data_IF_905508888124
#
_entry.id   IF_905508888124
#
_cell.length_a   1.000
_cell.length_b   1.000
_cell.length_c   1.000
_cell.angle_alpha   90.00
_cell.angle_beta   90.00
_cell.angle_gamma   90.00
#
_symmetry.space_group_name_H-M   'P 1'
#
loop_
_entity.id
_entity.type
_entity.pdbx_description
1 polymer ?
#
# COMPACT_ATOMS: atom_id res chain seq x y z
N UNK A 1 5.53 47.77 -25.79
CA UNK A 1 6.95 47.11 -25.55
C UNK A 1 5.86 46.88 -24.18
N UNK A 2 4.94 46.22 -23.38
CA UNK A 2 4.19 47.10 -22.42
C UNK A 2 4.24 46.33 -21.16
N UNK A 3 3.97 46.83 -20.02
CA UNK A 3 3.88 45.96 -18.42
C UNK A 3 4.03 44.94 -18.37
N UNK A 4 3.08 44.31 -18.81
CA UNK A 4 2.77 42.69 -19.10
C UNK A 4 4.04 41.81 -19.48
N UNK A 5 5.28 42.31 -20.41
CA UNK A 5 6.16 41.55 -20.76
C UNK A 5 7.21 41.70 -19.68
N UNK A 6 7.13 43.00 -18.85
CA UNK A 6 8.13 43.34 -17.80
C UNK A 6 7.40 42.53 -16.30
N UNK A 7 6.03 42.06 -16.44
CA UNK A 7 5.70 41.69 -14.85
C UNK A 7 5.87 40.09 -14.71
N UNK A 8 5.37 39.38 -16.65
CA UNK A 8 6.27 38.02 -16.19
C UNK A 8 7.66 38.13 -16.08
N UNK A 9 8.46 38.79 -16.62
CA UNK A 9 9.97 38.79 -16.28
C UNK A 9 10.17 38.92 -14.77
N UNK A 10 9.60 39.79 -13.43
CA UNK A 10 9.59 40.01 -12.76
C UNK A 10 8.80 38.54 -12.06
N UNK A 11 7.93 37.98 -12.38
CA UNK A 11 7.43 36.97 -12.37
C UNK A 11 8.39 35.56 -11.86
N UNK A 12 8.62 35.61 -13.22
CA UNK A 12 9.91 34.47 -13.66
C UNK A 12 10.97 34.30 -12.78
N UNK A 13 11.75 35.59 -12.88
CA UNK A 13 12.76 35.93 -11.42
C UNK A 13 12.47 35.54 -10.59
N UNK A 14 11.31 35.67 -9.63
CA UNK A 14 11.15 35.22 -8.29
C UNK A 14 11.26 33.82 -7.99
N UNK A 15 10.69 33.29 -8.80
CA UNK A 15 10.35 31.47 -9.07
C UNK A 15 11.95 30.81 -8.97
N UNK A 16 12.67 31.72 -10.08
CA UNK A 16 14.24 30.96 -10.28
C UNK A 16 14.99 31.49 -9.28
N UNK A 17 14.56 32.56 -8.47
CA UNK A 17 15.65 33.20 -6.85
C UNK A 17 14.68 31.79 -6.22
N UNK A 18 13.86 31.65 -5.77
CA UNK A 18 12.80 30.52 -4.86
C UNK A 18 13.60 29.21 -5.06
N UNK A 19 13.64 28.48 -6.05
CA UNK A 19 14.39 27.30 -6.23
C UNK A 19 15.62 27.42 -6.24
N UNK A 20 16.49 28.54 -6.40
CA UNK A 20 18.28 28.76 -6.35
C UNK A 20 17.88 28.29 -4.30
N UNK A 21 17.59 29.39 -4.16
CA UNK A 21 17.49 29.55 -2.23
C UNK A 21 16.75 27.53 -1.32
N UNK A 22 16.27 27.44 -2.18
CA UNK A 22 15.67 26.16 -1.42
C UNK A 22 16.92 24.93 -1.99
N UNK A 23 17.49 25.30 -2.89
CA UNK A 23 19.19 24.29 -3.31
C UNK A 23 20.09 24.40 -2.29
N UNK A 24 20.25 25.88 -2.30
CA UNK A 24 21.33 26.55 -1.37
C UNK A 24 20.75 26.66 0.45
N UNK A 25 20.00 25.94 0.53
CA UNK A 25 19.40 26.11 1.64
C UNK A 25 19.70 24.36 2.33
N UNK A 26 19.52 23.26 0.96
CA UNK A 26 19.66 21.99 1.19
C UNK A 26 21.10 21.53 1.47
N UNK A 27 22.14 22.16 0.27
CA UNK A 27 23.45 21.99 0.40
C UNK A 27 24.26 22.79 1.37
N UNK A 28 23.38 23.73 2.37
CA UNK A 28 23.93 24.10 3.67
C UNK A 28 24.14 23.25 4.36
N UNK A 29 22.94 22.52 4.68
CA UNK A 29 22.39 21.13 5.91
C UNK A 29 23.23 20.47 5.21
N UNK A 30 23.79 19.77 4.51
CA UNK A 30 24.39 19.00 4.18
C UNK A 30 25.74 19.49 4.33
N UNK A 31 26.57 20.15 4.09
CA UNK A 31 27.90 20.92 4.65
C UNK A 31 27.90 20.27 6.03
N UNK A 32 27.19 21.63 7.12
CA UNK A 32 26.98 20.87 8.86
C UNK A 32 27.54 20.02 9.11
N UNK A 33 27.12 18.81 8.74
CA UNK A 33 27.60 17.42 8.86
C UNK A 33 28.94 16.83 8.60
N UNK A 34 30.10 17.98 8.19
CA UNK A 34 31.53 17.27 7.32
C UNK A 34 32.74 17.63 7.83
N UNK A 35 32.88 17.92 9.12
CA UNK A 35 34.19 18.16 9.66
C UNK A 35 34.41 16.86 10.32
N UNK A 36 34.73 15.55 9.97
CA UNK A 36 35.65 14.55 10.08
C UNK A 36 36.13 13.84 8.94
N UNK A 37 36.76 13.18 8.76
CA UNK A 37 37.32 12.27 7.82
C UNK A 37 36.46 11.06 7.84
N UNK A 38 35.09 11.23 7.43
CA UNK A 38 34.19 10.26 7.04
C UNK A 38 34.28 9.56 6.24
N UNK A 39 34.76 8.27 6.42
CA UNK A 39 34.33 7.33 5.16
C UNK A 39 32.84 7.71 4.68
N UNK A 40 32.94 7.67 3.38
CA UNK A 40 31.24 7.85 2.79
C UNK A 40 30.75 6.28 3.72
N UNK A 41 29.83 7.14 4.26
CA UNK A 41 29.25 5.65 4.89
C UNK A 41 28.08 5.37 4.34
N UNK A 42 28.88 4.07 4.02
CA UNK A 42 28.70 3.40 2.73
C UNK A 42 27.19 3.31 2.84
N UNK A 43 26.31 3.06 2.34
CA UNK A 43 24.59 2.87 1.91
C UNK A 43 24.76 1.35 1.82
N UNK A 44 25.34 0.68 2.90
CA UNK A 44 25.21 -0.55 3.30
C UNK A 44 24.02 -0.98 4.08
N UNK A 45 23.06 -0.57 3.74
CA UNK A 45 22.12 -1.78 3.87
C UNK A 45 21.43 -1.61 5.37
N UNK A 46 21.09 -0.89 6.13
CA UNK A 46 19.63 -1.04 6.59
C UNK A 46 18.11 -1.29 6.12
N UNK A 47 18.54 -2.20 4.79
CA UNK A 47 17.64 -2.66 3.86
C UNK A 47 17.22 -3.65 4.72
N UNK A 48 16.23 -4.28 5.75
CA UNK A 48 16.09 -5.20 5.69
C UNK A 48 15.66 -6.08 5.06
N UNK A 49 15.94 -7.19 4.30
CA UNK A 49 15.41 -8.09 3.45
C UNK A 49 14.51 -8.90 4.30
N UNK A 50 13.39 -8.55 3.49
CA UNK A 50 11.95 -9.57 3.65
C UNK A 50 12.08 -10.43 2.63
N UNK A 51 12.97 -11.74 3.60
CA UNK A 51 13.13 -13.24 2.68
C UNK A 51 12.22 -13.95 2.95
N UNK A 52 11.06 -13.61 3.69
CA UNK A 52 10.08 -15.16 4.22
C UNK A 52 8.86 -14.19 4.92
N UNK A 53 7.83 -15.01 5.21
CA UNK A 53 6.74 -14.88 5.75
C UNK A 53 6.41 -16.12 7.07
N UNK A 54 6.15 -15.60 8.04
CA UNK A 54 6.10 -16.35 9.31
C UNK A 54 5.11 -17.46 9.21
N UNK A 55 5.25 -18.65 9.32
CA UNK A 55 4.36 -19.48 8.88
C UNK A 55 2.63 -19.26 9.96
N UNK A 56 1.76 -19.26 9.71
CA UNK A 56 0.74 -18.79 10.72
C UNK A 56 0.10 -20.50 10.77
N UNK A 57 -0.17 -20.23 12.31
CA UNK A 57 -1.28 -21.58 12.91
C UNK A 57 -2.69 -21.40 12.61
N UNK A 58 -3.28 -22.54 13.16
CA UNK A 58 -5.20 -22.62 12.93
C UNK A 58 -5.62 -21.47 13.84
N UNK A 59 -4.82 -21.10 14.88
CA UNK A 59 -5.53 -20.18 16.08
C UNK A 59 -5.59 -18.85 15.63
N UNK A 60 -4.04 -18.32 15.35
CA UNK A 60 -4.27 -17.00 13.58
C UNK A 60 -4.55 -16.86 12.72
N UNK A 61 -4.94 -18.07 12.13
CA UNK A 61 -5.90 -18.07 10.65
C UNK A 61 -7.90 -17.66 11.63
N UNK A 62 -7.81 -18.55 12.86
CA UNK A 62 -9.13 -18.35 13.37
C UNK A 62 -9.55 -16.59 14.05
N UNK A 63 -8.06 -16.42 14.67
CA UNK A 63 -8.59 -14.99 14.76
C UNK A 63 -8.49 -13.67 14.07
N UNK A 64 -8.17 -13.91 12.95
CA UNK A 64 -7.95 -13.25 11.46
C UNK A 64 -9.46 -13.52 11.05
N UNK A 65 -9.74 -14.26 11.06
CA UNK A 65 -11.04 -14.79 10.41
C UNK A 65 -12.03 -13.73 11.57
N UNK A 66 -12.27 -14.23 12.44
CA UNK A 66 -13.15 -13.38 13.83
C UNK A 66 -13.10 -12.04 13.67
N UNK A 67 -12.16 -11.14 13.48
CA UNK A 67 -11.88 -9.64 13.04
C UNK A 67 -12.14 -8.96 12.46
N UNK A 68 -12.09 -9.80 11.19
CA UNK A 68 -12.97 -9.52 10.05
C UNK A 68 -14.26 -8.90 9.70
N UNK A 69 -14.42 -8.42 8.82
CA UNK A 69 -16.04 -7.77 8.32
C UNK A 69 -16.27 -9.57 7.47
N UNK A 70 -17.64 -9.69 8.05
CA UNK A 70 -18.63 -10.46 8.06
C UNK A 70 -19.17 -10.47 6.90
N UNK A 71 -18.66 -9.62 5.62
CA UNK A 71 -18.95 -9.11 4.75
C UNK A 71 -18.74 -10.19 3.33
N UNK A 72 -19.79 -10.23 2.24
CA UNK A 72 -19.81 -11.12 0.77
C UNK A 72 -20.12 -10.60 -0.21
N UNK A 73 -19.27 -11.26 -0.86
CA UNK A 73 -19.05 -10.83 -2.48
C UNK A 73 -19.64 -11.72 -3.43
N UNK A 74 -20.74 -10.92 -4.56
CA UNK A 74 -21.19 -11.95 -5.58
C UNK A 74 -20.00 -13.07 -6.32
N UNK A 75 -18.48 -12.30 -6.22
CA UNK A 75 -17.48 -12.81 -6.69
C UNK A 75 -17.20 -14.07 -5.70
N UNK A 76 -17.88 -14.21 -4.60
CA UNK A 76 -16.97 -15.26 -3.30
C UNK A 76 -18.02 -16.52 -4.17
N UNK A 77 -16.77 -17.67 -3.90
CA UNK A 77 -17.52 -19.02 -4.31
C UNK A 77 -18.12 -19.56 -3.58
N UNK A 78 -18.26 -18.95 -2.29
CA UNK A 78 -18.97 -19.62 -0.96
C UNK A 78 -19.44 -18.09 -0.03
N UNK A 79 -20.53 -17.93 0.12
CA UNK A 79 -21.13 -16.97 0.73
C UNK A 79 -20.30 -17.31 2.47
N UNK A 80 -19.43 -16.27 3.07
CA UNK A 80 -19.03 -15.96 4.44
C UNK A 80 -19.46 -16.37 5.44
N UNK A 81 -21.26 -16.30 5.85
CA UNK A 81 -22.26 -17.08 6.12
C UNK A 81 -21.76 -18.72 6.33
N UNK A 82 -21.83 -19.48 5.26
CA UNK A 82 -21.19 -20.50 5.17
C UNK A 82 -20.29 -21.16 5.69
N UNK A 83 -18.99 -19.86 5.42
CA UNK A 83 -17.43 -20.40 6.11
C UNK A 83 -17.51 -20.39 7.05
N UNK A 84 -18.52 -19.61 7.91
CA UNK A 84 -18.30 -19.64 9.24
C UNK A 84 -19.35 -20.68 9.72
N UNK A 85 -20.08 -20.89 9.64
CA UNK A 85 -20.59 -22.66 9.88
C UNK A 85 -19.74 -23.80 9.54
N UNK A 86 -18.94 -23.37 8.93
CA UNK A 86 -18.21 -24.81 8.60
C UNK A 86 -16.80 -24.53 8.70
N UNK A 87 -16.08 -23.64 9.97
CA UNK A 87 -15.06 -22.75 10.20
C UNK A 87 -14.24 -24.17 10.72
N UNK A 88 -15.08 -24.64 11.67
CA UNK A 88 -14.30 -26.10 12.41
C UNK A 88 -13.62 -26.89 11.26
N UNK A 89 -14.08 -26.83 9.73
CA UNK A 89 -13.41 -27.66 8.88
C UNK A 89 -12.72 -27.12 7.83
N UNK A 90 -13.26 -25.78 7.65
CA UNK A 90 -12.33 -25.16 6.42
C UNK A 90 -11.17 -24.65 7.00
N UNK A 91 -10.95 -24.43 8.58
CA UNK A 91 -9.75 -24.12 8.94
C UNK A 91 -8.19 -24.61 9.08
N UNK A 92 -8.04 -25.80 8.84
CA UNK A 92 -6.83 -26.20 8.79
C UNK A 92 -6.63 -26.11 6.83
N UNK A 93 -7.75 -26.10 5.98
CA UNK A 93 -7.64 -26.23 4.46
C UNK A 93 -7.39 -24.50 4.38
N UNK A 94 -7.75 -23.35 4.52
CA UNK A 94 -8.10 -22.07 4.78
C UNK A 94 -6.39 -21.85 5.26
N UNK A 95 -5.71 -22.26 6.51
CA UNK A 95 -4.64 -21.96 6.57
C UNK A 95 -3.45 -22.89 5.69
N UNK A 96 -3.79 -23.68 5.44
CA UNK A 96 -2.75 -24.23 4.49
C UNK A 96 -2.23 -23.76 2.92
N UNK A 97 -3.70 -22.70 2.48
CA UNK A 97 -3.96 -22.61 1.54
C UNK A 97 -3.16 -21.32 1.79
N UNK A 98 -3.30 -19.97 2.95
CA UNK A 98 -2.62 -19.03 3.10
C UNK A 98 -1.14 -19.02 3.09
N UNK A 99 -0.63 -20.05 3.77
CA UNK A 99 0.70 -20.00 3.84
C UNK A 99 1.29 -21.05 2.72
N UNK A 100 0.65 -21.07 2.02
CA UNK A 100 1.55 -21.81 0.39
C UNK A 100 1.47 -20.68 -0.31
N UNK A 101 0.56 -19.64 -0.28
CA UNK A 101 0.05 -18.75 -0.44
C UNK A 101 1.80 -17.54 -0.59
N UNK A 102 1.55 -17.39 0.34
CA UNK A 102 2.98 -16.55 1.12
C UNK A 102 4.22 -16.92 0.80
N UNK A 103 4.53 -18.39 1.10
CA UNK A 103 5.75 -18.93 0.59
C UNK A 103 6.11 -19.19 -0.78
N UNK A 104 4.84 -19.04 -1.85
CA UNK A 104 5.04 -19.25 -3.38
C UNK A 104 4.87 -17.86 -3.71
N UNK A 105 4.65 -16.94 -3.16
CA UNK A 105 3.61 -15.35 -3.82
C UNK A 105 3.23 -16.07 -4.63
N UNK A 106 1.97 -16.83 -4.97
CA UNK A 106 1.14 -17.12 -5.79
C UNK A 106 -0.12 -16.85 -5.31
N UNK A 107 -1.06 -16.56 -5.58
CA UNK A 107 -2.48 -15.74 -5.76
C UNK A 107 -3.70 -16.39 -7.18
N UNK A 108 -4.54 -16.73 -6.35
CA UNK A 108 -5.38 -17.24 -7.37
C UNK A 108 -5.72 -16.30 -7.75
N UNK A 109 -6.36 -15.89 -9.39
CA UNK A 109 -6.64 -14.31 -9.98
C UNK A 109 -7.98 -14.38 -9.80
N UNK A 110 -8.69 -14.98 -9.32
CA UNK A 110 -10.31 -14.57 -8.54
C UNK A 110 -10.09 -13.97 -7.46
N UNK A 111 -8.98 -14.19 -6.82
CA UNK A 111 -8.64 -13.47 -5.06
C UNK A 111 -8.31 -11.87 -5.33
N UNK A 112 -7.75 -11.50 -6.66
CA UNK A 112 -7.21 -9.92 -6.94
C UNK A 112 -8.50 -9.32 -7.53
N UNK A 113 -9.81 -9.86 -7.57
CA UNK A 113 -10.64 -9.21 -7.82
C UNK A 113 -11.47 -8.83 -6.92
N UNK A 114 -12.16 -7.53 -6.99
CA UNK A 114 -13.03 -7.06 -5.88
C UNK A 114 -14.73 -6.70 -6.41
N UNK A 115 -15.42 -6.64 -6.18
CA UNK A 115 -16.54 -5.83 -6.48
C UNK A 115 -16.57 -4.91 -5.73
N UNK A 116 -16.25 -3.36 -5.30
CA UNK A 116 -16.26 -2.56 -4.77
C UNK A 116 -17.75 -1.98 -4.67
N UNK A 117 -18.86 -2.59 -3.73
CA UNK A 117 -20.09 -2.23 -3.80
C UNK A 117 -19.71 -0.30 -3.60
N UNK A 118 -20.66 0.24 -4.43
CA UNK A 118 -21.10 1.86 -4.39
C UNK A 118 -20.19 2.16 -3.53
N UNK A 119 -19.54 3.78 -3.28
CA UNK A 119 -19.08 4.19 -1.88
C UNK A 119 -20.64 4.69 -1.66
N UNK A 120 -21.07 4.91 -0.16
CA UNK A 120 -21.96 5.84 0.12
C UNK A 120 -22.24 6.99 0.02
N UNK A 121 -22.01 7.30 -1.63
CA UNK A 121 -21.98 8.75 -1.88
C UNK A 121 -23.49 9.31 -2.07
N UNK A 122 -24.00 10.40 -1.38
CA UNK A 122 -25.23 10.58 -1.64
C UNK A 122 -25.51 11.43 -2.93
N UNK A 123 -26.25 10.01 -3.63
CA UNK A 123 -26.85 10.35 -4.95
C UNK A 123 -26.25 9.81 -5.93
N UNK A 124 -26.78 8.94 -6.95
CA UNK A 124 -26.27 8.37 -8.59
C UNK A 124 -25.57 7.35 -8.31
N UNK A 125 -26.23 6.04 -9.28
CA UNK A 125 -26.10 4.66 -9.57
C UNK A 125 -25.03 4.50 -10.53
N UNK A 126 -23.48 4.24 -10.39
CA UNK A 126 -23.03 3.57 -11.49
C UNK A 126 -21.90 2.69 -10.57
N UNK A 127 -21.49 1.47 -11.77
CA UNK A 127 -20.88 0.74 -10.88
C UNK A 127 -19.01 0.48 -11.57
N UNK A 128 -18.05 0.57 -10.68
CA UNK A 128 -16.94 0.27 -11.37
C UNK A 128 -16.24 -0.87 -10.75
N UNK A 129 -15.16 -1.69 -11.33
CA UNK A 129 -14.57 -2.49 -11.36
C UNK A 129 -12.83 -2.26 -10.84
N UNK A 130 -12.43 -2.11 -9.58
CA UNK A 130 -11.24 -2.04 -9.10
C UNK A 130 -10.85 -3.20 -8.51
N UNK A 131 -9.46 -3.66 -8.63
CA UNK A 131 -8.79 -4.81 -7.81
C UNK A 131 -8.48 -4.15 -5.92
N UNK A 132 -9.08 -5.15 -5.25
CA UNK A 132 -9.19 -5.22 -4.04
C UNK A 132 -8.97 -7.14 -3.72
N UNK A 133 -7.79 -7.12 -2.32
CA UNK A 133 -7.51 -7.91 -1.97
C UNK A 133 -8.97 -8.06 -1.06
N UNK A 134 -10.24 -9.02 -0.81
CA UNK A 134 -11.02 -9.16 -0.14
C UNK A 134 -10.97 -10.74 -0.04
N UNK A 135 -10.28 -11.13 0.67
CA UNK A 135 -10.20 -12.85 0.81
C UNK A 135 -9.90 -12.62 2.89
N UNK A 136 -11.69 -12.94 3.50
CA UNK A 136 -11.78 -12.18 4.97
C UNK A 136 -12.79 -10.38 5.63
#
# INVERSE_FOLDING_TARGET
MGALTFWLMILGNFFVQKIERIHAEFDSSALETGHSSRSVPEFTELMSRFDSFDILNEENVKDLISKSSKKSCTLDPMPTSLVLKCQDILLPVITRMINLSLQSGVFCDEWKQALVQRPQLKKSKTYLRIFALSVI
#
